data_IF_567681852770
#
_entry.id   IF_567681852770
#
_cell.length_a   1.000
_cell.length_b   1.000
_cell.length_c   1.000
_cell.angle_alpha   90.00
_cell.angle_beta   90.00
_cell.angle_gamma   90.00
#
_symmetry.space_group_name_H-M   'P 1'
#
loop_
_entity.id
_entity.type
_entity.pdbx_description
1 polymer ?
#
# COMPACT_ATOMS: atom_id res chain seq x y z
N UNK A 1 -39.95 -32.89 -36.02
CA UNK A 1 -37.90 -32.86 -36.24
C UNK A 1 -37.98 -31.61 -35.11
N UNK A 2 -37.81 -31.75 -33.38
CA UNK A 2 -38.06 -30.67 -32.75
C UNK A 2 -37.48 -30.62 -31.27
N UNK A 3 -38.07 -31.53 -30.96
CA UNK A 3 -37.00 -32.34 -29.45
C UNK A 3 -36.11 -32.14 -28.98
N UNK A 4 -35.17 -33.00 -29.89
CA UNK A 4 -33.88 -32.71 -29.97
C UNK A 4 -32.92 -31.78 -30.04
N UNK A 5 -33.60 -30.96 -30.59
CA UNK A 5 -33.27 -29.13 -30.23
C UNK A 5 -33.35 -28.44 -29.02
N UNK A 6 -34.57 -28.69 -28.53
CA UNK A 6 -35.16 -28.01 -26.92
C UNK A 6 -34.62 -28.58 -26.21
N UNK A 7 -34.09 -29.54 -26.22
CA UNK A 7 -33.23 -30.49 -24.92
C UNK A 7 -31.86 -29.78 -25.10
N UNK A 8 -30.96 -29.73 -26.31
CA UNK A 8 -29.80 -29.42 -26.76
C UNK A 8 -29.62 -27.68 -26.27
N UNK A 9 -30.86 -26.81 -26.24
CA UNK A 9 -30.79 -25.33 -25.87
C UNK A 9 -30.80 -25.21 -24.52
N UNK A 10 -31.70 -26.30 -24.03
CA UNK A 10 -31.96 -26.36 -22.33
C UNK A 10 -31.21 -26.50 -21.62
N UNK A 11 -29.76 -27.71 -22.12
CA UNK A 11 -28.55 -27.80 -21.50
C UNK A 11 -27.27 -27.00 -21.82
N UNK A 12 -27.35 -26.05 -22.58
CA UNK A 12 -26.56 -25.36 -23.29
C UNK A 12 -27.15 -23.78 -22.21
N UNK A 13 -27.98 -23.76 -22.25
CA UNK A 13 -28.64 -22.27 -21.00
C UNK A 13 -28.11 -22.53 -19.84
N UNK A 14 -28.45 -24.37 -19.08
CA UNK A 14 -28.02 -24.45 -17.61
C UNK A 14 -26.52 -24.55 -17.52
N UNK A 15 -25.60 -24.68 -18.53
CA UNK A 15 -24.31 -24.86 -18.70
C UNK A 15 -23.72 -23.54 -18.51
N UNK A 16 -24.30 -22.55 -19.51
CA UNK A 16 -24.13 -21.33 -19.53
C UNK A 16 -24.46 -20.49 -17.74
N UNK A 17 -25.92 -20.73 -17.36
CA UNK A 17 -25.84 -20.09 -16.57
C UNK A 17 -25.49 -20.54 -15.28
N UNK A 18 -24.80 -22.15 -15.25
CA UNK A 18 -24.01 -22.67 -13.81
C UNK A 18 -22.72 -21.38 -14.09
N UNK A 19 -22.04 -21.66 -15.13
CA UNK A 19 -20.82 -20.70 -15.82
C UNK A 19 -20.69 -19.62 -15.18
N UNK A 20 -21.84 -18.58 -15.45
CA UNK A 20 -22.15 -17.39 -15.11
C UNK A 20 -22.44 -17.30 -14.03
N UNK A 21 -23.33 -18.13 -13.23
CA UNK A 21 -22.96 -17.92 -12.00
C UNK A 21 -22.12 -18.44 -10.81
N UNK A 22 -21.13 -19.45 -11.12
CA UNK A 22 -19.99 -19.13 -10.82
C UNK A 22 -18.88 -17.80 -10.77
N UNK A 23 -18.91 -17.61 -12.00
CA UNK A 23 -18.20 -16.27 -12.58
C UNK A 23 -18.58 -15.21 -11.59
N UNK A 24 -19.95 -14.55 -11.51
CA UNK A 24 -20.39 -14.01 -10.78
C UNK A 24 -20.20 -13.91 -9.69
N UNK A 25 -20.18 -15.16 -8.60
CA UNK A 25 -19.67 -15.15 -7.44
C UNK A 25 -18.46 -15.09 -7.48
N UNK A 26 -17.76 -15.64 -8.26
CA UNK A 26 -16.33 -15.38 -8.08
C UNK A 26 -15.71 -13.91 -7.88
N UNK A 27 -16.73 -12.92 -9.00
CA UNK A 27 -16.25 -11.98 -8.88
C UNK A 27 -16.87 -10.95 -7.67
N UNK A 28 -18.11 -11.43 -7.25
CA UNK A 28 -18.81 -10.42 -6.20
C UNK A 28 -18.14 -10.71 -5.08
N UNK A 29 -17.08 -11.83 -4.51
CA UNK A 29 -16.64 -12.31 -3.63
C UNK A 29 -15.41 -11.81 -3.35
N UNK A 30 -14.29 -11.70 -4.80
CA UNK A 30 -13.79 -10.60 -4.92
C UNK A 30 -13.34 -9.41 -4.96
N UNK A 31 -14.62 -8.93 -5.31
CA UNK A 31 -14.57 -7.21 -5.25
C UNK A 31 -15.05 -7.06 -3.73
N UNK A 32 -15.89 -7.70 -2.77
CA UNK A 32 -16.00 -7.42 -1.65
C UNK A 32 -14.51 -7.77 -0.63
N UNK A 33 -14.02 -8.60 -1.07
CA UNK A 33 -12.54 -8.38 -0.33
C UNK A 33 -11.21 -7.45 -0.62
N UNK A 34 -11.70 -6.88 -1.94
CA UNK A 34 -10.97 -5.26 -2.37
C UNK A 34 -11.35 -4.55 -1.75
N UNK A 35 -13.03 -4.06 -1.90
CA UNK A 35 -13.19 -2.71 -0.87
C UNK A 35 -13.15 -2.76 0.82
N UNK A 36 -13.09 -4.28 1.13
CA UNK A 36 -12.64 -4.30 2.57
C UNK A 36 -11.24 -4.10 2.69
N UNK A 37 -10.28 -4.59 1.88
CA UNK A 37 -8.79 -4.43 1.81
C UNK A 37 -8.98 -2.64 1.90
N UNK A 38 -9.29 -2.42 0.74
CA UNK A 38 -9.00 -0.79 0.52
C UNK A 38 -9.64 -0.12 1.55
N UNK A 39 -10.47 -0.62 2.68
CA UNK A 39 -11.14 0.55 3.52
C UNK A 39 -10.57 0.43 5.17
N UNK A 40 -9.55 -1.00 5.36
CA UNK A 40 -9.28 -1.10 6.77
C UNK A 40 -7.92 -1.13 6.72
N UNK A 41 -7.37 -0.99 5.42
CA UNK A 41 -5.62 -0.95 5.00
C UNK A 41 -5.39 0.12 4.38
N UNK A 42 -5.93 -0.15 3.15
CA UNK A 42 -4.79 0.27 1.93
C UNK A 42 -5.55 2.00 2.19
N UNK A 43 -6.40 2.55 2.29
CA UNK A 43 -7.09 3.76 2.49
C UNK A 43 -6.35 4.84 3.77
N UNK A 44 -6.66 4.14 4.89
CA UNK A 44 -6.56 4.79 6.42
C UNK A 44 -4.77 4.91 6.00
N UNK A 45 -4.00 3.79 5.08
CA UNK A 45 -2.40 3.45 5.19
C UNK A 45 -1.77 4.93 4.14
N UNK A 46 -2.46 5.07 3.36
CA UNK A 46 -2.62 5.36 2.11
C UNK A 46 -2.74 7.35 2.16
N UNK A 47 -3.76 7.76 3.27
CA UNK A 47 -3.93 8.85 3.78
C UNK A 47 -2.91 9.43 4.51
N UNK A 48 -2.18 8.36 5.58
CA UNK A 48 -0.80 8.82 6.67
C UNK A 48 0.13 8.86 5.38
N UNK A 49 0.59 7.77 5.06
CA UNK A 49 1.83 8.53 4.07
C UNK A 49 1.78 9.71 3.12
N UNK A 50 0.70 10.22 2.91
CA UNK A 50 -0.31 10.94 1.50
C UNK A 50 0.28 12.24 2.33
N UNK A 51 -0.01 12.14 3.84
CA UNK A 51 -0.08 13.31 4.50
C UNK A 51 1.67 13.63 4.81
N UNK A 52 2.20 12.74 4.80
CA UNK A 52 3.31 12.76 5.28
C UNK A 52 4.39 13.22 4.17
N UNK A 53 3.90 12.96 3.10
CA UNK A 53 4.93 13.51 1.92
C UNK A 53 4.39 15.15 1.57
N UNK A 54 2.83 15.00 1.42
CA UNK A 54 2.86 16.94 1.46
C UNK A 54 3.22 17.80 2.30
N UNK A 55 3.61 17.07 4.09
CA UNK A 55 4.34 17.57 4.91
C UNK A 55 5.79 17.79 4.67
N UNK A 56 6.41 16.73 4.18
CA UNK A 56 7.84 16.67 3.74
C UNK A 56 8.10 17.34 2.91
N UNK A 57 7.53 17.75 1.85
CA UNK A 57 7.36 18.39 0.67
C UNK A 57 7.85 19.99 0.91
N UNK A 58 6.38 20.52 1.79
CA UNK A 58 6.30 22.11 2.19
C UNK A 58 7.41 22.02 3.20
N UNK A 59 7.93 21.16 3.97
CA UNK A 59 9.01 21.65 4.75
C UNK A 59 10.66 21.59 3.63
N UNK A 60 10.29 20.64 2.71
CA UNK A 60 11.29 21.18 2.01
C UNK A 60 11.61 22.40 1.09
N UNK A 61 10.41 22.82 0.52
CA UNK A 61 10.22 23.74 -0.04
C UNK A 61 10.55 25.30 0.54
N UNK A 62 10.01 25.21 1.94
CA UNK A 62 10.73 26.18 3.08
C UNK A 62 12.24 25.89 3.27
N UNK A 63 13.07 25.08 3.53
CA UNK A 63 13.84 24.66 3.68
C UNK A 63 14.89 25.02 2.21
N UNK A 64 14.58 25.16 1.01
CA UNK A 64 14.95 25.74 0.45
C UNK A 64 14.62 27.58 -0.49
N UNK A 65 14.15 27.93 0.88
CA UNK A 65 13.75 29.46 0.39
C UNK A 65 13.03 29.74 -0.93
N UNK A 66 12.35 28.64 -1.28
CA UNK A 66 11.63 28.85 -2.48
C UNK A 66 10.16 29.57 -1.32
N UNK A 67 9.81 30.77 -0.74
CA UNK A 67 8.76 31.14 -1.55
C UNK A 67 9.02 32.61 -0.12
N UNK A 68 9.99 33.11 0.38
CA UNK A 68 10.31 33.57 1.47
C UNK A 68 11.33 34.57 1.04
N UNK A 69 11.28 36.22 1.30
CA UNK A 69 11.84 37.20 1.03
C UNK A 69 12.60 37.24 1.78
N UNK A 70 12.27 36.92 3.36
CA UNK A 70 12.63 36.94 4.32
C UNK A 70 13.63 36.24 5.30
N UNK A 71 13.86 35.21 5.00
CA UNK A 71 14.56 33.73 5.54
C UNK A 71 16.44 33.87 5.37
N UNK A 72 16.20 33.64 7.31
CA UNK A 72 17.34 33.23 7.96
C UNK A 72 17.99 31.99 6.43
N UNK A 73 19.21 32.45 6.36
CA UNK A 73 19.96 30.79 5.43
C UNK A 73 20.02 29.38 6.38
N UNK A 74 19.34 28.78 6.19
CA UNK A 74 19.64 27.36 6.81
C UNK A 74 20.67 26.96 6.95
N UNK A 75 21.15 25.92 7.91
CA UNK A 75 22.66 25.77 7.62
C UNK A 75 22.46 24.49 6.59
N UNK A 76 22.77 23.90 6.15
CA UNK A 76 23.56 22.73 4.71
C UNK A 76 22.97 21.30 5.56
N UNK A 77 23.57 21.41 6.85
CA UNK A 77 23.49 20.39 7.29
C UNK A 77 21.77 20.03 7.89
N UNK A 78 20.81 21.09 7.65
CA UNK A 78 19.31 21.44 8.08
C UNK A 78 18.54 21.10 6.51
N UNK A 79 19.29 21.31 5.25
CA UNK A 79 18.40 21.42 3.85
C UNK A 79 19.01 19.86 3.67
N UNK A 80 19.76 19.02 4.31
CA UNK A 80 20.35 17.96 3.36
C UNK A 80 19.56 16.84 4.34
N UNK A 81 19.39 16.83 5.71
CA UNK A 81 18.11 16.08 6.37
C UNK A 81 17.13 16.43 5.92
N UNK A 82 16.77 17.40 5.81
CA UNK A 82 15.21 17.75 5.00
C UNK A 82 14.75 16.88 3.72
N UNK A 83 16.03 17.09 3.25
CA UNK A 83 16.15 16.72 1.52
C UNK A 83 16.07 14.97 1.63
N UNK A 84 17.02 14.30 2.53
CA UNK A 84 17.03 13.11 2.70
C UNK A 84 15.42 12.59 3.51
N UNK A 85 14.81 13.37 4.54
CA UNK A 85 13.71 12.81 4.89
C UNK A 85 12.37 12.70 3.49
N UNK A 86 12.60 13.49 2.72
CA UNK A 86 11.87 13.50 1.40
C UNK A 86 12.12 12.24 0.68
N UNK A 87 13.09 12.16 0.44
CA UNK A 87 13.43 11.08 -0.32
C UNK A 87 13.18 9.74 0.52
N UNK A 88 13.05 9.39 2.09
CA UNK A 88 12.97 8.37 2.77
C UNK A 88 11.56 8.56 3.04
N UNK A 89 10.58 9.18 2.63
CA UNK A 89 8.96 8.97 2.35
C UNK A 89 8.70 8.96 1.17
N UNK A 90 9.01 9.58 -0.10
CA UNK A 90 8.77 9.38 -1.33
C UNK A 90 9.13 7.54 -1.34
N UNK A 91 9.95 6.92 -1.03
CA UNK A 91 10.70 5.32 -1.08
C UNK A 91 9.52 4.35 -0.64
N UNK A 92 8.65 5.20 0.33
CA UNK A 92 7.65 3.99 1.02
C UNK A 92 6.92 4.11 0.16
N UNK A 93 6.59 2.70 -0.16
CA UNK A 93 5.10 1.82 -0.73
C UNK A 93 4.51 1.36 -0.42
N UNK A 94 3.59 0.72 -0.23
CA UNK A 94 2.52 -0.10 0.29
C UNK A 94 3.07 -1.46 0.95
N UNK A 95 3.46 -2.13 -0.22
CA UNK A 95 4.76 -2.90 -0.13
C UNK A 95 5.66 -2.84 1.27
N UNK A 96 5.66 -1.80 1.91
CA UNK A 96 6.77 -1.72 2.75
C UNK A 96 6.10 -1.35 4.00
N UNK A 97 4.81 -1.35 4.43
CA UNK A 97 4.13 -0.63 5.55
C UNK A 97 2.46 -1.73 5.54
N UNK A 98 1.95 -2.19 4.53
CA UNK A 98 1.16 -2.94 4.67
C UNK A 98 1.72 -4.46 5.19
N UNK A 99 0.97 -5.01 5.63
CA UNK A 99 1.34 -6.79 5.98
C UNK A 99 1.17 -7.31 4.72
N UNK A 100 1.64 -8.65 4.81
CA UNK A 100 1.69 -9.44 3.35
C UNK A 100 0.50 -10.06 3.38
N UNK A 101 -0.14 -10.55 2.27
CA UNK A 101 -1.38 -11.44 2.57
C UNK A 101 -0.69 -12.22 1.96
N UNK A 102 -0.50 -13.42 3.35
CA UNK A 102 -0.34 -14.61 3.43
C UNK A 102 -0.96 -15.57 2.50
N UNK A 103 -2.02 -15.33 2.95
CA UNK A 103 -3.33 -16.17 2.44
C UNK A 103 -3.40 -16.67 0.77
N UNK A 104 -2.91 -15.43 0.01
CA UNK A 104 -2.94 -15.40 -1.43
C UNK A 104 -1.63 -16.24 -1.61
N UNK A 105 -0.39 -15.51 -0.94
CA UNK A 105 0.68 -16.61 -1.07
C UNK A 105 0.54 -18.15 -0.83
N UNK A 106 0.06 -18.34 0.10
CA UNK A 106 0.39 -19.68 0.29
C UNK A 106 -1.32 -20.57 -0.48
N UNK A 107 -2.02 -19.90 -1.33
CA UNK A 107 -2.52 -20.48 -2.15
C UNK A 107 -2.08 -19.81 -3.39
N UNK A 108 -1.33 -19.12 -4.21
CA UNK A 108 -0.63 -19.39 -5.59
C UNK A 108 0.54 -20.08 -5.34
N UNK A 109 1.29 -20.61 -4.21
CA UNK A 109 2.20 -21.71 -3.86
C UNK A 109 1.32 -23.05 -4.13
N UNK A 110 0.29 -23.22 -3.76
CA UNK A 110 -0.74 -24.48 -3.38
C UNK A 110 -0.75 -24.64 -4.83
N UNK A 111 -0.99 -23.57 -6.06
CA UNK A 111 -1.09 -24.18 -7.49
C UNK A 111 0.48 -24.70 -7.84
N UNK A 112 1.28 -23.71 -8.05
CA UNK A 112 2.52 -23.91 -8.09
C UNK A 112 3.32 -25.08 -7.57
N UNK A 113 2.77 -25.81 -6.61
CA UNK A 113 3.24 -27.04 -5.67
C UNK A 113 2.86 -28.18 -6.13
N UNK A 114 1.44 -28.30 -7.06
CA UNK A 114 1.30 -28.97 -8.23
C UNK A 114 2.09 -29.05 -9.36
N UNK A 115 3.27 -28.69 -9.43
CA UNK A 115 4.03 -28.28 -10.55
C UNK A 115 5.69 -28.62 -9.99
N UNK A 116 5.94 -28.05 -9.02
CA UNK A 116 7.18 -28.47 -8.17
C UNK A 116 7.10 -28.25 -6.49
N UNK A 117 8.30 -28.95 -5.83
CA UNK A 117 8.60 -28.63 -4.80
C UNK A 117 9.10 -27.88 -3.87
N UNK A 118 8.23 -26.50 -3.83
CA UNK A 118 9.11 -24.96 -3.49
C UNK A 118 7.99 -24.82 -2.12
N UNK A 119 9.07 -24.56 -0.97
CA UNK A 119 8.85 -24.45 0.25
C UNK A 119 8.03 -22.81 0.39
N UNK A 120 6.89 -22.95 1.21
CA UNK A 120 7.06 -21.24 1.38
C UNK A 120 7.81 -21.14 2.07
N UNK A 121 7.34 -19.53 2.01
CA UNK A 121 8.37 -18.47 2.53
C UNK A 121 8.12 -18.27 4.13
N UNK A 122 8.98 -18.09 4.77
CA UNK A 122 8.80 -17.88 6.26
C UNK A 122 7.71 -16.54 6.46
N UNK A 123 6.64 -16.65 7.55
CA UNK A 123 5.91 -15.67 7.91
C UNK A 123 7.19 -14.35 8.57
N UNK A 124 6.58 -13.38 8.49
CA UNK A 124 7.29 -12.22 9.10
C UNK A 124 7.79 -12.94 10.96
N UNK A 125 8.42 -12.39 11.31
CA UNK A 125 9.10 -12.61 12.46
C UNK A 125 8.25 -11.15 13.25
N UNK A 126 7.49 -11.47 14.61
CA UNK A 126 7.46 -10.05 15.52
C UNK A 126 8.27 -9.36 15.39
N UNK A 127 9.43 -9.34 15.51
CA UNK A 127 10.31 -8.01 14.93
C UNK A 127 10.08 -7.05 13.67
N UNK A 128 10.04 -8.14 12.64
CA UNK A 128 9.84 -7.66 11.12
C UNK A 128 8.41 -6.89 11.30
N UNK A 129 7.53 -7.85 11.47
CA UNK A 129 6.46 -6.90 11.71
C UNK A 129 6.06 -5.60 12.75
N UNK A 130 6.90 -5.14 13.78
CA UNK A 130 7.54 -4.44 14.65
C UNK A 130 7.53 -2.97 14.08
N UNK A 131 8.57 -3.72 13.15
CA UNK A 131 9.64 -2.58 12.37
C UNK A 131 8.94 -1.92 11.33
N UNK A 132 7.94 -2.90 10.40
CA UNK A 132 7.31 -2.47 9.91
C UNK A 132 6.38 -1.28 9.86
N UNK A 133 5.56 -1.98 10.82
CA UNK A 133 4.24 -0.69 11.51
C UNK A 133 5.08 0.49 11.97
N UNK A 134 6.65 0.46 12.39
CA UNK A 134 6.98 1.77 13.23
C UNK A 134 7.63 2.45 11.82
N UNK A 135 7.70 2.04 10.32
CA UNK A 135 8.07 3.01 9.77
C UNK A 135 7.05 4.69 9.41
N UNK A 136 5.98 4.25 9.52
CA UNK A 136 5.30 5.55 9.09
C UNK A 136 5.62 6.22 10.54
N UNK A 137 5.46 5.62 11.13
CA UNK A 137 5.36 6.56 13.13
C UNK A 137 6.79 7.37 12.84
N UNK A 138 8.22 6.34 12.88
CA UNK A 138 9.15 7.23 12.92
C UNK A 138 9.54 8.26 12.32
N UNK A 139 9.33 8.07 10.66
CA UNK A 139 9.33 9.06 9.88
C UNK A 139 8.34 10.32 9.78
N UNK A 140 7.23 10.14 10.71
CA UNK A 140 6.94 11.39 11.03
C UNK A 140 7.35 12.02 12.19
N UNK A 141 7.70 11.44 13.71
CA UNK A 141 8.71 11.75 14.28
C UNK A 141 10.13 12.56 13.70
N UNK A 142 9.99 11.86 12.73
CA UNK A 142 11.69 12.39 12.16
C UNK A 142 11.21 13.64 11.04
N UNK A 143 9.85 14.52 10.61
CA UNK A 143 9.23 15.22 9.62
C UNK A 143 9.19 16.43 11.17
N UNK A 144 8.68 15.62 12.33
CA UNK A 144 8.23 16.82 13.32
C UNK A 144 9.39 17.32 14.11
N UNK A 145 9.90 16.29 14.30
CA UNK A 145 11.61 16.61 14.83
C UNK A 145 12.55 18.06 14.07
N UNK A 146 12.21 17.59 12.83
CA UNK A 146 13.08 18.79 12.06
C UNK A 146 12.55 20.15 11.73
N UNK A 147 10.63 19.83 11.80
CA UNK A 147 10.16 21.45 11.85
C UNK A 147 10.16 21.90 12.60
N UNK A 148 10.42 21.42 13.88
CA UNK A 148 10.83 21.91 15.29
C UNK A 148 12.14 22.86 15.11
N UNK A 149 13.16 22.07 15.00
CA UNK A 149 14.48 22.53 14.89
C UNK A 149 14.19 23.59 13.85
N UNK A 150 13.76 23.88 12.68
CA UNK A 150 13.61 24.99 11.72
C UNK A 150 12.88 26.17 12.67
N UNK A 151 11.83 25.58 12.90
CA UNK A 151 11.61 26.78 13.65
C UNK A 151 12.02 27.67 14.72
N UNK A 152 12.75 26.66 15.80
CA UNK A 152 13.55 27.08 16.72
C UNK A 152 14.80 28.34 15.86
N UNK A 153 15.27 27.87 15.00
CA UNK A 153 16.40 28.71 14.50
C UNK A 153 15.83 30.03 13.18
N UNK A 154 14.36 29.98 13.13
CA UNK A 154 13.80 31.18 12.42
C UNK A 154 13.21 31.84 13.38
N UNK A 155 13.32 32.21 14.61
CA UNK A 155 13.00 33.07 15.95
C UNK A 155 14.09 33.81 16.37
#
# INVERSE_FOLDING_TARGET
>A
MGGRDAAKVKNKMADEGYREGITAGKESTLQQGFDFSFREVGAPLGRRVGNLKGRASALAQFAQGRGSKRQTALPDNVKSQVSQLLKDIEAVELQHVAERDYEAEEHELSHAQEDANVALPPRETAQEKANREAIVVRLGQRLDSLANQILSQSL
#
